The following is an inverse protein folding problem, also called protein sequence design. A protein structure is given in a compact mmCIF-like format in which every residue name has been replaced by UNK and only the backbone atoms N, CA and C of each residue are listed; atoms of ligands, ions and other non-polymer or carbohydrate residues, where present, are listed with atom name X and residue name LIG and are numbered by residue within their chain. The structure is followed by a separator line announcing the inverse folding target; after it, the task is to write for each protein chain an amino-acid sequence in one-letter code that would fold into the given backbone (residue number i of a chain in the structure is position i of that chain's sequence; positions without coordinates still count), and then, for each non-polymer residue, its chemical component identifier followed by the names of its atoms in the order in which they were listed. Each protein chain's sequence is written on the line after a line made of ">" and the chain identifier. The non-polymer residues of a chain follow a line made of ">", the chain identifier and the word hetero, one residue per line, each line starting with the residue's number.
data_IF_037044489179
#
_entry.id   IF_037044489179
#
_cell.length_a   1.000
_cell.length_b   1.000
_cell.length_c   1.000
_cell.angle_alpha   90.00
_cell.angle_beta   90.00
_cell.angle_gamma   90.00
#
_symmetry.space_group_name_H-M   'P 1'
#
loop_
_entity.id
_entity.type
_entity.pdbx_description
1 polymer ?
#
# COMPACT_ATOMS: atom_id res chain seq x y z
N UNK A 1 -12.38 98.16 5.91
CA UNK A 1 -14.29 97.66 6.29
C UNK A 1 -13.21 96.28 6.33
N UNK A 2 -14.26 95.43 7.24
CA UNK A 2 -13.13 94.34 7.63
C UNK A 2 -14.39 93.31 7.56
N UNK A 3 -14.35 92.38 6.92
CA UNK A 3 -14.49 90.97 6.48
C UNK A 3 -14.31 89.36 7.17
N UNK A 4 -14.25 89.19 8.25
CA UNK A 4 -13.92 88.27 8.99
C UNK A 4 -14.03 87.29 8.52
N UNK A 5 -13.53 85.85 7.44
CA UNK A 5 -13.90 84.96 7.24
C UNK A 5 -13.33 83.82 8.23
N UNK A 6 -14.61 82.76 8.72
CA UNK A 6 -14.46 81.58 9.75
C UNK A 6 -13.89 80.44 8.80
N UNK A 7 -12.72 80.01 8.92
CA UNK A 7 -12.42 78.83 8.59
C UNK A 7 -12.92 77.85 9.39
N UNK A 8 -13.49 77.01 8.99
CA UNK A 8 -14.31 75.98 9.89
C UNK A 8 -13.33 74.68 9.59
N UNK A 9 -12.36 73.95 10.59
CA UNK A 9 -11.82 73.06 11.03
C UNK A 9 -12.76 71.74 10.59
N UNK A 10 -12.80 71.22 9.39
CA UNK A 10 -13.51 69.79 9.03
C UNK A 10 -12.38 68.77 9.57
N UNK A 11 -12.56 67.93 10.74
CA UNK A 11 -11.70 67.06 11.40
C UNK A 11 -12.29 65.86 10.89
N UNK A 12 -11.73 65.11 9.18
CA UNK A 12 -11.71 64.15 8.65
C UNK A 12 -11.01 63.27 9.27
N UNK A 13 -12.15 62.53 10.23
CA UNK A 13 -11.48 60.69 10.98
C UNK A 13 -11.64 59.53 9.76
N UNK A 14 -10.40 59.42 9.58
CA UNK A 14 -10.40 58.23 8.56
C UNK A 14 -10.38 56.82 10.01
N UNK A 15 -11.16 56.17 9.51
CA UNK A 15 -11.43 54.96 9.85
C UNK A 15 -10.15 53.96 9.44
N UNK A 16 -9.52 53.84 9.79
CA UNK A 16 -8.63 52.36 8.96
C UNK A 16 -9.45 51.64 9.65
N UNK A 17 -10.03 50.75 9.22
CA UNK A 17 -10.64 49.29 9.19
C UNK A 17 -9.52 48.36 9.01
N UNK A 18 -8.34 47.56 9.79
CA UNK A 18 -7.99 46.42 9.87
C UNK A 18 -8.47 45.75 9.54
N UNK A 19 -8.99 45.12 8.66
CA UNK A 19 -9.34 43.37 8.11
C UNK A 19 -8.32 42.38 8.17
N UNK A 20 -8.35 41.93 9.78
CA UNK A 20 -7.35 40.89 9.71
C UNK A 20 -8.07 39.59 8.97
N UNK A 21 -7.24 39.64 7.94
CA UNK A 21 -7.23 38.37 6.87
C UNK A 21 -6.68 36.97 7.84
N UNK A 22 -7.27 36.45 8.96
CA UNK A 22 -7.14 35.24 8.92
C UNK A 22 -7.08 34.26 8.00
N UNK A 23 -5.85 34.39 7.24
CA UNK A 23 -5.07 33.51 6.53
C UNK A 23 -5.05 31.71 6.92
N UNK A 24 -6.18 31.04 7.28
CA UNK A 24 -6.28 29.69 7.65
C UNK A 24 -4.87 28.96 6.49
N UNK A 25 -3.80 28.99 6.82
CA UNK A 25 -2.52 28.59 6.09
C UNK A 25 -2.48 27.38 6.73
N UNK A 26 -3.47 25.91 6.50
CA UNK A 26 -3.08 24.43 7.10
C UNK A 26 -2.44 24.06 5.44
N UNK A 27 -1.09 24.70 6.00
CA UNK A 27 0.07 23.61 5.83
C UNK A 27 -0.06 22.30 6.59
N UNK A 28 -1.12 21.35 6.32
CA UNK A 28 -0.96 20.31 7.06
C UNK A 28 0.53 19.91 6.56
N UNK A 29 1.58 19.87 6.89
CA UNK A 29 2.92 19.09 6.40
C UNK A 29 2.81 17.43 5.90
N UNK A 30 2.62 16.80 5.17
CA UNK A 30 2.42 15.48 4.66
C UNK A 30 2.91 14.40 6.10
N UNK A 31 1.83 14.32 6.82
CA UNK A 31 1.97 13.57 8.17
C UNK A 31 2.89 12.56 8.28
N UNK A 32 3.70 12.43 8.51
CA UNK A 32 4.87 11.56 8.41
C UNK A 32 4.70 10.24 8.43
N UNK A 33 4.84 9.61 7.77
CA UNK A 33 4.17 7.96 7.56
C UNK A 33 4.76 7.36 9.06
N UNK A 34 3.77 7.16 9.97
CA UNK A 34 4.44 6.42 10.87
C UNK A 34 5.45 4.99 10.55
N UNK A 35 6.37 5.19 10.97
CA UNK A 35 7.90 3.92 10.38
C UNK A 35 6.45 2.84 10.73
N UNK A 36 6.37 1.88 9.46
CA UNK A 36 5.78 0.51 9.54
C UNK A 36 6.84 -0.19 10.85
N UNK A 37 6.18 -0.89 12.09
CA UNK A 37 6.94 -1.69 12.77
C UNK A 37 6.16 -3.11 12.71
N UNK A 38 7.06 -4.42 13.08
CA UNK A 38 6.40 -5.27 12.99
C UNK A 38 4.92 -5.60 13.77
N UNK A 39 4.73 -4.91 15.04
CA UNK A 39 3.17 -4.87 15.74
C UNK A 39 2.70 -4.32 15.21
N UNK A 40 2.84 -2.85 14.27
CA UNK A 40 1.41 -2.20 12.90
C UNK A 40 1.29 -3.23 12.57
N UNK A 41 2.46 -3.83 11.27
CA UNK A 41 2.21 -5.18 10.83
C UNK A 41 1.01 -5.92 11.28
N UNK A 42 1.24 -6.49 12.05
CA UNK A 42 0.70 -7.48 12.97
C UNK A 42 -0.64 -7.38 13.31
N UNK A 43 -1.00 -6.07 13.81
CA UNK A 43 -2.33 -4.97 14.08
C UNK A 43 -3.31 -5.14 12.71
N UNK A 44 -2.74 -4.50 11.88
CA UNK A 44 -3.07 -4.40 10.25
C UNK A 44 -3.57 -5.65 10.07
N UNK A 45 -2.73 -7.05 10.12
CA UNK A 45 -3.43 -8.71 9.57
C UNK A 45 -4.82 -8.80 10.67
N UNK A 46 -4.34 -8.31 11.99
CA UNK A 46 -5.77 -8.61 12.53
C UNK A 46 -7.31 -7.88 12.27
N UNK A 47 -6.83 -6.86 11.51
CA UNK A 47 -8.25 -5.89 11.36
C UNK A 47 -9.28 -7.04 9.81
N UNK A 48 -8.37 -7.56 9.68
CA UNK A 48 -8.68 -8.44 8.23
C UNK A 48 -9.08 -9.65 8.28
N UNK A 49 -7.89 -10.60 8.86
CA UNK A 49 -7.94 -11.67 9.72
C UNK A 49 -7.63 -11.83 11.10
N UNK A 50 -9.10 -12.14 12.08
CA UNK A 50 -8.89 -11.96 13.14
C UNK A 50 -8.15 -13.25 13.72
N UNK A 51 -7.85 -14.52 12.46
CA UNK A 51 -7.45 -16.00 13.01
C UNK A 51 -5.82 -15.67 13.03
N UNK A 52 -5.64 -14.53 12.23
CA UNK A 52 -3.96 -14.58 11.99
C UNK A 52 -3.36 -15.13 13.52
N UNK A 53 -1.81 -15.62 12.77
CA UNK A 53 -1.22 -16.32 14.26
C UNK A 53 0.06 -15.74 14.31
N UNK A 54 0.52 -15.10 15.12
CA UNK A 54 1.84 -14.72 15.52
C UNK A 54 2.72 -16.01 16.12
N UNK A 55 4.02 -16.01 14.88
CA UNK A 55 5.07 -16.90 15.86
C UNK A 55 6.26 -16.64 15.27
N UNK A 56 6.69 -15.99 16.92
CA UNK A 56 8.22 -15.41 16.42
C UNK A 56 8.27 -14.06 15.64
N UNK A 57 9.13 -14.35 14.80
CA UNK A 57 9.18 -13.36 13.65
C UNK A 57 8.07 -13.70 12.45
N UNK A 58 7.26 -13.89 12.46
CA UNK A 58 6.28 -14.83 11.39
C UNK A 58 4.82 -14.33 11.64
N UNK A 59 3.74 -13.95 10.71
CA UNK A 59 2.38 -13.80 10.96
C UNK A 59 1.93 -14.46 9.81
N UNK A 60 0.99 -15.94 10.21
CA UNK A 60 0.59 -16.76 9.20
C UNK A 60 -0.95 -16.21 9.22
N UNK A 61 -1.58 -15.82 8.15
CA UNK A 61 -2.57 -15.12 8.23
C UNK A 61 -3.27 -15.88 6.52
N UNK A 62 -4.59 -15.37 6.39
CA UNK A 62 -5.39 -15.87 5.07
C UNK A 62 -6.12 -14.61 4.47
N UNK A 63 -5.84 -15.03 3.04
CA UNK A 63 -7.13 -13.98 2.45
C UNK A 63 -7.45 -14.42 1.12
N UNK A 64 -8.91 -14.28 0.86
CA UNK A 64 -9.66 -15.16 -0.47
C UNK A 64 -9.31 -17.05 -0.05
N UNK A 65 -9.37 -17.09 1.21
CA UNK A 65 -9.36 -18.66 1.42
C UNK A 65 -7.65 -18.97 1.00
N UNK A 66 -6.60 -18.15 0.87
CA UNK A 66 -5.11 -18.80 0.80
C UNK A 66 -4.85 -18.17 1.89
N UNK A 67 -3.57 -18.97 2.26
CA UNK A 67 -2.54 -18.97 2.76
C UNK A 67 -2.05 -18.34 2.66
N UNK A 68 -1.25 -17.35 3.52
CA UNK A 68 -0.06 -16.19 3.26
C UNK A 68 0.49 -16.48 4.89
N UNK A 69 2.23 -16.03 4.66
CA UNK A 69 3.18 -15.89 5.14
C UNK A 69 3.96 -14.54 5.39
N UNK A 70 3.51 -14.00 6.60
CA UNK A 70 4.76 -12.86 6.62
C UNK A 70 5.59 -13.34 7.09
N UNK A 71 6.85 -12.96 7.08
CA UNK A 71 8.33 -12.84 7.77
C UNK A 71 8.86 -11.81 8.01
N UNK A 72 9.61 -11.47 8.88
CA UNK A 72 10.09 -10.11 9.31
C UNK A 72 11.53 -10.46 9.79
N UNK A 73 12.55 -9.40 9.77
CA UNK A 73 13.94 -9.42 10.55
C UNK A 73 14.06 -7.80 10.48
N UNK A 74 14.12 -7.08 11.56
CA UNK A 74 14.07 -5.76 12.14
C UNK A 74 15.61 -5.41 12.21
N UNK A 75 16.42 -6.77 12.73
CA UNK A 75 17.90 -5.92 12.11
C UNK A 75 18.55 -6.14 10.73
N UNK A 76 17.66 -6.98 9.95
CA UNK A 76 18.07 -6.81 8.83
C UNK A 76 17.56 -5.67 7.79
N UNK A 77 16.35 -4.98 8.70
CA UNK A 77 15.28 -4.27 8.10
C UNK A 77 14.51 -4.70 7.04
N UNK A 78 14.44 -5.88 6.85
CA UNK A 78 13.66 -7.07 5.85
C UNK A 78 12.22 -7.12 6.72
N UNK A 79 11.05 -7.33 5.54
CA UNK A 79 10.44 -7.85 5.65
C UNK A 79 9.56 -9.09 4.17
N UNK A 80 9.05 -9.87 4.54
CA UNK A 80 8.45 -10.41 3.46
C UNK A 80 7.13 -11.29 3.07
N UNK A 81 6.27 -11.25 1.85
CA UNK A 81 5.18 -12.24 2.40
C UNK A 81 5.00 -12.77 0.84
N UNK A 82 4.11 -14.10 1.56
CA UNK A 82 4.81 -15.20 0.60
C UNK A 82 3.15 -16.05 0.38
N UNK A 83 3.47 -16.32 -0.58
CA UNK A 83 2.16 -17.72 -0.70
C UNK A 83 2.29 -18.65 -1.71
N UNK A 84 2.32 -20.13 -1.62
CA UNK A 84 2.69 -20.89 -1.96
C UNK A 84 2.00 -21.16 -3.26
N UNK A 85 2.21 -21.41 -4.69
CA UNK A 85 1.33 -21.99 -5.75
C UNK A 85 0.88 -22.95 -6.18
N UNK A 86 2.43 -23.50 -6.72
CA UNK A 86 1.92 -25.14 -7.42
C UNK A 86 3.44 -25.51 -6.29
N UNK A 87 3.35 -27.26 -6.66
CA UNK A 87 4.36 -28.23 -6.63
C UNK A 87 5.51 -27.75 -7.65
N UNK A 88 6.76 -27.34 -7.35
CA UNK A 88 7.56 -27.34 -8.28
C UNK A 88 8.06 -28.21 -9.81
N UNK A 89 7.53 -29.60 -9.44
CA UNK A 89 7.63 -30.65 -10.64
C UNK A 89 6.67 -29.80 -11.46
N UNK A 90 5.78 -28.90 -11.43
CA UNK A 90 4.99 -28.75 -12.42
C UNK A 90 5.69 -27.26 -13.85
N UNK A 91 6.70 -27.03 -13.55
CA UNK A 91 7.51 -25.97 -13.66
C UNK A 91 8.75 -26.54 -14.83
N UNK A 92 8.13 -26.76 -15.52
CA UNK A 92 9.14 -27.49 -17.07
C UNK A 92 9.83 -26.10 -17.27
N UNK A 93 11.30 -26.29 -18.23
CA UNK A 93 11.79 -25.54 -18.67
C UNK A 93 11.17 -24.29 -19.43
N UNK A 94 10.23 -24.33 -20.26
CA UNK A 94 8.89 -23.03 -20.93
C UNK A 94 8.58 -22.85 -19.91
N UNK A 95 7.97 -23.22 -18.63
CA UNK A 95 7.21 -22.70 -17.55
C UNK A 95 8.35 -21.94 -16.85
N UNK A 96 9.91 -22.08 -16.23
CA UNK A 96 10.64 -20.92 -15.67
C UNK A 96 10.96 -20.12 -16.58
N UNK A 97 10.87 -19.97 -17.98
CA UNK A 97 11.04 -19.31 -18.98
C UNK A 97 9.93 -17.91 -18.84
N UNK A 98 8.70 -18.80 -18.94
CA UNK A 98 7.87 -17.54 -18.53
C UNK A 98 7.82 -17.51 -17.48
N UNK A 99 7.94 -17.29 -16.00
CA UNK A 99 7.65 -17.41 -14.91
C UNK A 99 8.68 -15.95 -14.20
N UNK A 100 10.09 -16.22 -15.47
CA UNK A 100 11.03 -15.10 -15.37
C UNK A 100 10.60 -13.90 -16.53
N UNK A 101 9.54 -14.10 -17.31
CA UNK A 101 9.81 -13.51 -18.16
C UNK A 101 8.40 -12.28 -16.95
N UNK A 102 7.48 -13.00 -16.80
CA UNK A 102 6.55 -12.62 -15.90
C UNK A 102 6.94 -11.61 -14.47
N UNK A 103 7.49 -12.42 -14.32
CA UNK A 103 8.61 -11.43 -13.24
C UNK A 103 8.84 -9.90 -13.63
N UNK A 104 9.52 -9.52 -15.18
CA UNK A 104 9.88 -8.75 -15.45
C UNK A 104 8.55 -7.72 -15.91
N UNK A 105 7.65 -8.54 -16.40
CA UNK A 105 6.57 -7.76 -17.24
C UNK A 105 5.04 -7.74 -17.04
N UNK A 106 4.52 -8.43 -15.78
CA UNK A 106 3.44 -8.91 -15.70
C UNK A 106 3.09 -8.64 -13.97
N UNK A 107 3.94 -9.54 -13.23
CA UNK A 107 4.09 -9.21 -12.01
C UNK A 107 4.65 -7.51 -11.23
N UNK A 108 4.15 -6.89 -10.26
CA UNK A 108 4.27 -5.37 -9.87
C UNK A 108 5.63 -5.60 -9.26
N UNK A 109 5.39 -5.35 -8.17
CA UNK A 109 6.33 -5.65 -7.01
C UNK A 109 6.98 -6.95 -6.30
N UNK A 110 5.86 -8.18 -6.64
CA UNK A 110 5.98 -9.44 -6.82
C UNK A 110 6.27 -10.46 -7.20
N UNK A 111 7.33 -11.26 -7.07
CA UNK A 111 8.28 -12.13 -8.00
C UNK A 111 8.19 -13.32 -7.37
N UNK A 112 7.80 -14.33 -8.28
CA UNK A 112 7.50 -15.88 -8.89
C UNK A 112 9.06 -16.44 -8.21
N UNK A 113 9.43 -17.05 -7.43
CA UNK A 113 10.29 -17.79 -6.65
C UNK A 113 10.31 -19.47 -6.63
N UNK A 114 11.33 -20.31 -6.73
CA UNK A 114 11.04 -21.39 -6.00
C UNK A 114 11.92 -21.97 -5.09
N UNK A 115 11.60 -22.30 -4.07
CA UNK A 115 12.15 -23.02 -2.96
C UNK A 115 11.79 -23.95 -1.90
N UNK A 116 12.22 -25.05 -1.48
CA UNK A 116 11.88 -26.02 -1.35
C UNK A 116 10.65 -27.21 -1.60
N UNK A 117 11.17 -27.23 -2.96
CA UNK A 117 9.99 -27.79 -3.86
C UNK A 117 8.51 -27.33 -4.27
N UNK A 118 8.59 -25.84 -4.00
CA UNK A 118 7.30 -24.52 -3.82
C UNK A 118 7.78 -23.89 -4.92
N UNK A 119 6.84 -23.50 -5.58
CA UNK A 119 6.33 -22.59 -6.39
C UNK A 119 6.07 -21.49 -5.49
N UNK A 120 6.36 -20.21 -5.39
CA UNK A 120 6.11 -18.89 -4.26
C UNK A 120 5.57 -17.87 -5.21
N UNK A 121 4.69 -17.10 -4.64
CA UNK A 121 4.58 -15.71 -5.01
C UNK A 121 5.27 -14.91 -3.70
N UNK A 122 6.39 -13.74 -3.98
CA UNK A 122 6.89 -13.43 -2.83
C UNK A 122 6.99 -11.68 -2.97
N UNK A 123 6.35 -10.78 -2.00
CA UNK A 123 6.84 -9.90 -2.16
C UNK A 123 7.66 -9.56 -0.98
N UNK A 124 8.58 -8.15 -1.07
CA UNK A 124 10.05 -8.25 -0.03
C UNK A 124 9.79 -6.67 -0.30
N UNK A 125 10.23 -6.30 0.57
CA UNK A 125 10.56 -4.59 1.22
C UNK A 125 11.43 -4.71 2.32
N UNK A 126 11.89 -3.42 2.53
CA UNK A 126 12.54 -2.96 3.76
C UNK A 126 10.74 -2.35 4.69
N UNK A 127 11.52 -2.93 6.27
CA UNK A 127 10.24 -2.11 7.16
C UNK A 127 10.74 -0.58 7.06
N UNK A 128 11.99 -0.42 7.62
CA UNK A 128 11.74 1.74 7.48
C UNK A 128 10.83 2.29 6.54
N UNK A 129 10.79 1.83 5.59
CA UNK A 129 9.98 2.50 4.28
C UNK A 129 8.86 1.66 4.03
N UNK A 130 8.34 0.95 4.55
CA UNK A 130 7.32 0.36 4.06
C UNK A 130 5.76 1.12 4.92
N UNK A 131 5.00 1.54 4.25
CA UNK A 131 3.90 2.41 4.53
C UNK A 131 2.87 1.41 4.67
N UNK A 132 1.60 1.59 5.08
CA UNK A 132 0.60 0.95 5.03
C UNK A 132 -0.16 0.26 3.93
N UNK A 133 -0.18 1.60 2.56
CA UNK A 133 -0.09 1.32 1.62
C UNK A 133 0.40 0.67 0.58
N UNK A 134 1.55 0.25 0.23
CA UNK A 134 2.81 -0.66 -0.06
C UNK A 134 2.56 -1.91 0.65
N UNK A 135 1.98 -2.24 2.09
CA UNK A 135 2.06 -3.11 2.72
C UNK A 135 0.22 -4.33 2.10
N UNK A 136 -0.37 -3.26 2.44
CA UNK A 136 -1.47 -4.07 1.77
C UNK A 136 -1.75 -4.42 0.12
N UNK A 137 -1.25 -3.39 -0.75
CA UNK A 137 -0.56 -3.18 -1.71
C UNK A 137 0.22 -4.76 -2.35
N UNK A 138 1.00 -5.01 -1.38
CA UNK A 138 2.12 -5.44 -1.37
C UNK A 138 1.31 -7.15 -1.22
N UNK A 139 0.18 -7.13 -0.45
CA UNK A 139 -0.69 -8.43 -0.19
C UNK A 139 -1.65 -8.74 -1.04
N UNK A 140 -2.23 -7.96 -1.78
CA UNK A 140 -2.99 -8.08 -2.89
C UNK A 140 -2.15 -8.24 -4.05
N UNK A 141 -1.10 -7.81 -4.42
CA UNK A 141 -0.63 -8.27 -5.66
C UNK A 141 0.21 -9.70 -5.54
N UNK A 142 0.81 -9.95 -3.90
CA UNK A 142 1.11 -11.65 -3.39
C UNK A 142 -0.20 -12.53 -3.88
N UNK A 143 -1.22 -12.10 -3.74
CA UNK A 143 -2.63 -13.12 -3.83
C UNK A 143 -2.92 -13.02 -5.42
N UNK A 144 -2.93 -12.17 -5.86
CA UNK A 144 -3.58 -11.87 -7.61
C UNK A 144 -1.88 -12.50 -8.54
N UNK A 145 -0.80 -12.68 -8.20
CA UNK A 145 -0.03 -12.96 -9.06
C UNK A 145 0.15 -14.60 -8.94
N UNK A 146 -0.73 -15.00 -7.26
CA UNK A 146 -0.50 -16.60 -7.20
C UNK A 146 -2.12 -17.09 -7.99
N UNK A 147 -3.30 -16.48 -7.73
CA UNK A 147 -4.25 -16.71 -8.42
C UNK A 147 -4.74 -16.70 -9.92
N UNK A 148 -3.47 -15.77 -10.25
CA UNK A 148 -3.03 -15.62 -12.44
C UNK A 148 -1.97 -16.35 -12.81
N UNK A 149 -1.57 -17.51 -11.75
CA UNK A 149 -0.75 -18.35 -12.24
C UNK A 149 -1.09 -19.12 -13.25
N UNK A 150 -0.09 -19.44 -14.15
CA UNK A 150 -0.31 -20.41 -14.97
C UNK A 150 -1.76 -19.20 -16.42
N UNK A 151 -2.42 -18.45 -16.19
CA UNK A 151 -3.16 -18.14 -17.10
C UNK A 151 -2.37 -16.88 -17.60
N UNK A 152 -1.85 -16.07 -17.03
CA UNK A 152 -0.73 -15.07 -18.03
C UNK A 152 0.48 -15.16 -18.63
N UNK A 153 0.60 -17.00 -18.42
CA UNK A 153 1.83 -17.69 -19.00
C UNK A 153 1.22 -18.20 -20.39
N UNK A 154 0.07 -18.27 -20.61
CA UNK A 154 -0.65 -19.16 -21.55
C UNK A 154 -1.06 -18.38 -22.85
N UNK A 155 -1.27 -17.01 -22.68
CA UNK A 155 -1.98 -16.14 -23.47
C UNK A 155 -0.53 -15.76 -24.76
N UNK A 156 0.46 -15.77 -24.54
CA UNK A 156 1.31 -15.44 -25.50
C UNK A 156 1.75 -14.17 -25.87
N UNK A 157 0.91 -13.29 -25.32
CA UNK A 157 0.83 -11.69 -25.44
C UNK A 157 1.50 -11.50 -24.71
N UNK A 158 2.51 -10.16 -24.57
CA UNK A 158 3.12 -9.26 -23.80
C UNK A 158 2.47 -8.02 -23.73
N UNK A 159 1.07 -8.40 -22.93
CA UNK A 159 0.41 -7.41 -22.11
C UNK A 159 1.00 -6.89 -21.08
N UNK A 160 1.40 -5.63 -20.87
CA UNK A 160 1.92 -5.10 -19.63
C UNK A 160 0.73 -4.14 -18.97
N UNK A 161 -0.07 -5.21 -18.48
CA UNK A 161 -1.47 -4.14 -17.46
C UNK A 161 -2.58 -4.47 -17.65
N UNK A 162 -2.78 -5.51 -18.75
CA UNK A 162 -4.36 -5.67 -19.26
C UNK A 162 -4.93 -7.10 -18.91
N UNK A 163 -5.62 -7.34 -17.78
CA UNK A 163 -7.05 -8.34 -17.93
C UNK A 163 -7.29 -8.52 -16.46
N UNK A 164 -8.31 -9.95 -16.11
CA UNK A 164 -8.44 -9.83 -14.93
C UNK A 164 -7.68 -10.05 -13.76
N UNK A 165 -6.38 -10.10 -14.17
CA UNK A 165 -5.34 -9.65 -13.19
C UNK A 165 -5.33 -8.13 -12.36
N UNK A 166 -5.71 -7.22 -13.08
CA UNK A 166 -5.87 -5.73 -12.63
C UNK A 166 -7.57 -5.78 -11.68
N UNK A 167 -8.37 -6.06 -12.18
CA UNK A 167 -9.70 -6.13 -11.18
C UNK A 167 -9.38 -6.87 -10.35
N UNK A 168 -8.71 -8.17 -10.19
CA UNK A 168 -8.79 -8.74 -8.86
C UNK A 168 -7.72 -8.02 -8.11
N UNK A 169 -6.71 -7.64 -8.06
CA UNK A 169 -5.70 -6.56 -7.16
C UNK A 169 -6.42 -5.44 -6.71
N UNK A 170 -7.53 -4.79 -8.05
CA UNK A 170 -8.15 -3.56 -7.29
C UNK A 170 -9.24 -3.92 -6.12
N UNK A 171 -10.20 -5.02 -6.58
CA UNK A 171 -11.13 -5.73 -5.81
C UNK A 171 -10.49 -6.12 -4.66
N UNK A 172 -9.39 -6.91 -4.05
CA UNK A 172 -8.41 -7.60 -2.91
C UNK A 172 -8.22 -6.35 -1.70
N UNK A 173 -7.37 -5.28 -2.78
CA UNK A 173 -6.62 -3.88 -2.29
C UNK A 173 -8.12 -2.95 -1.69
N UNK A 174 -9.33 -2.43 -2.64
CA UNK A 174 -10.49 -1.98 -1.69
C UNK A 174 -11.33 -2.54 -0.66
N UNK A 175 -10.95 -4.18 -0.18
CA UNK A 175 -11.57 -4.72 0.58
C UNK A 175 -10.36 -5.04 1.93
N UNK A 176 -9.54 -4.83 1.35
CA UNK A 176 -8.65 -4.68 2.21
C UNK A 176 -8.19 -3.33 3.11
N UNK A 177 -8.25 -2.48 2.00
CA UNK A 177 -8.42 -0.97 2.43
C UNK A 177 -9.64 -0.55 3.23
N UNK A 178 -11.09 -1.56 3.29
CA UNK A 178 -11.64 -0.94 4.46
C UNK A 178 -11.60 -1.33 5.36
N UNK A 179 -11.17 -2.99 5.35
CA UNK A 179 -11.00 -3.42 6.64
C UNK A 179 -10.08 -2.49 7.66
N UNK A 180 -9.17 -2.40 7.20
CA UNK A 180 -8.14 -2.02 7.69
C UNK A 180 -8.82 -0.20 8.59
N UNK A 181 -9.69 0.65 7.08
CA UNK A 181 -10.60 1.89 7.88
C UNK A 181 -11.37 1.68 9.01
N UNK A 182 -12.21 0.66 9.18
CA UNK A 182 -13.11 0.20 9.80
C UNK A 182 -12.29 0.11 11.62
N UNK A 183 -11.52 0.12 11.54
CA UNK A 183 -10.72 -0.02 13.12
C UNK A 183 -10.21 1.27 13.13
N UNK A 184 -10.61 2.41 13.02
CA UNK A 184 -10.33 3.98 13.26
C UNK A 184 -11.45 4.38 14.20
N UNK A 185 -12.52 4.14 13.89
CA UNK A 185 -13.89 4.35 15.08
C UNK A 185 -14.27 3.50 16.53
N UNK A 186 -13.39 3.52 17.20
CA UNK A 186 -13.26 3.53 18.28
C UNK A 186 -12.57 4.45 19.48
#
# INVERSE_FOLDING_TARGET
>A
MIRILRAALLVFTVSISIAVLSACNSNSAPTSSEKMTASNLKTLIEKFDEKAIATGNSVTFSLNERELLMVYDEKADRMRIITPVAPSGIASEEVLIRMMQANYDAVLDVRYAMANDIVWTVFIHRLSSLTQDDFLSGIAQTVTAAETFGTSFTSGAMVFGGGDSNAIHEDLLKELEKATATGKEI
#
